data_IF_213112609639
#
_entry.id   IF_213112609639
#
_cell.length_a   1.000
_cell.length_b   1.000
_cell.length_c   1.000
_cell.angle_alpha   90.00
_cell.angle_beta   90.00
_cell.angle_gamma   90.00
#
_symmetry.space_group_name_H-M   'P 1'
#
loop_
_entity.id
_entity.type
_entity.pdbx_description
1 polymer ?
#
# COMPACT_ATOMS: atom_id res chain seq x y z
N UNK A 1 10.84 5.23 -14.38
CA UNK A 1 10.89 6.97 -13.69
C UNK A 1 9.31 6.72 -12.93
N UNK A 2 9.44 6.73 -12.06
CA UNK A 2 9.83 8.10 -10.74
C UNK A 2 10.01 7.42 -8.90
N UNK A 3 11.29 7.53 -8.89
CA UNK A 3 11.13 7.91 -7.38
C UNK A 3 12.40 8.57 -7.23
N UNK A 4 11.42 9.69 -6.33
CA UNK A 4 11.96 11.01 -6.22
C UNK A 4 12.69 10.65 -4.83
N UNK A 5 14.08 10.28 -5.02
CA UNK A 5 14.51 10.93 -3.46
C UNK A 5 14.60 12.29 -3.06
N UNK A 6 14.39 12.62 -1.72
CA UNK A 6 14.21 13.73 -1.06
C UNK A 6 15.03 13.61 0.33
N UNK A 7 16.40 14.33 0.25
CA UNK A 7 16.98 14.29 1.53
C UNK A 7 16.82 15.21 2.42
N UNK A 8 16.87 14.14 3.84
CA UNK A 8 16.84 14.79 5.37
C UNK A 8 16.02 14.28 6.48
N UNK A 9 16.62 14.18 7.76
CA UNK A 9 15.98 12.83 8.88
C UNK A 9 16.24 11.54 8.47
N UNK A 10 15.89 10.69 9.58
CA UNK A 10 16.66 9.47 9.50
C UNK A 10 14.82 8.99 8.59
N UNK A 11 14.59 8.72 7.60
CA UNK A 11 14.28 8.05 6.95
C UNK A 11 13.87 7.20 7.58
N UNK A 12 12.78 6.95 8.80
CA UNK A 12 12.25 5.71 9.05
C UNK A 12 11.55 4.89 7.72
N UNK A 13 11.76 4.53 7.13
CA UNK A 13 11.75 3.63 5.54
C UNK A 13 10.36 3.27 5.31
N UNK A 14 9.61 4.13 4.62
CA UNK A 14 8.34 4.05 4.42
C UNK A 14 8.59 3.31 3.36
N UNK A 15 8.06 1.65 3.84
CA UNK A 15 7.52 0.44 2.78
C UNK A 15 6.29 0.68 2.53
N UNK A 16 6.24 0.19 1.42
CA UNK A 16 4.71 0.30 0.60
C UNK A 16 4.89 -0.93 -0.18
N UNK A 17 3.68 -2.22 0.51
CA UNK A 17 3.24 -3.12 -0.54
C UNK A 17 1.95 -3.13 -1.21
N UNK A 18 1.40 -3.62 -2.47
CA UNK A 18 0.90 -3.72 -3.45
C UNK A 18 0.02 -4.70 -3.55
N UNK A 19 -1.39 -5.08 -2.97
CA UNK A 19 -1.96 -6.43 -3.47
C UNK A 19 -2.81 -5.95 -4.25
N UNK A 20 -2.67 -6.80 -5.80
CA UNK A 20 -3.78 -6.65 -7.00
C UNK A 20 -4.97 -7.45 -6.44
N UNK A 21 -5.93 -7.46 -6.53
CA UNK A 21 -7.33 -8.42 -6.12
C UNK A 21 -7.36 -8.72 -7.32
N UNK A 22 -7.55 -10.31 -7.23
CA UNK A 22 -7.69 -10.86 -8.74
C UNK A 22 -8.72 -10.26 -9.29
N UNK A 23 -9.89 -9.89 -8.81
CA UNK A 23 -11.44 -9.68 -9.66
C UNK A 23 -11.33 -8.16 -9.69
N UNK A 24 -10.34 -7.38 -9.56
CA UNK A 24 -10.10 -5.90 -9.66
C UNK A 24 -10.94 -4.87 -8.53
N UNK A 25 -11.31 -5.64 -7.48
CA UNK A 25 -12.26 -5.16 -6.88
C UNK A 25 -11.27 -4.96 -5.45
N UNK A 26 -11.20 -3.57 -4.86
CA UNK A 26 -10.39 -3.52 -3.71
C UNK A 26 -11.84 -3.61 -2.74
N UNK A 27 -11.36 -4.93 -1.89
CA UNK A 27 -12.13 -4.06 -0.50
C UNK A 27 -11.28 -4.12 0.64
N UNK A 28 -11.43 -3.00 1.12
CA UNK A 28 -10.12 -2.29 2.02
C UNK A 28 -10.19 -3.03 3.23
N UNK A 29 -11.38 -3.61 4.11
CA UNK A 29 -11.54 -4.38 5.10
C UNK A 29 -10.52 -5.55 4.86
N UNK A 30 -10.22 -5.87 3.45
CA UNK A 30 -9.44 -7.14 3.05
C UNK A 30 -7.87 -6.62 3.06
N UNK A 31 -7.98 -5.55 2.44
CA UNK A 31 -6.49 -4.91 2.15
C UNK A 31 -6.37 -4.42 3.93
N UNK A 32 -7.01 -3.55 4.62
CA UNK A 32 -6.75 -3.86 6.40
C UNK A 32 -6.36 -5.00 6.74
N UNK A 33 -6.70 -6.29 6.64
CA UNK A 33 -5.98 -7.72 7.35
C UNK A 33 -5.23 -7.77 6.65
N UNK A 34 -4.69 -7.67 5.59
CA UNK A 34 -3.29 -8.21 4.90
C UNK A 34 -2.53 -7.45 5.71
N UNK A 35 -2.55 -5.85 5.17
CA UNK A 35 -1.99 -5.19 5.85
C UNK A 35 -1.25 -5.16 7.32
N UNK A 36 -1.81 -5.86 7.99
CA UNK A 36 -2.05 -5.16 9.64
C UNK A 36 -1.76 -7.21 9.70
N UNK A 37 -1.81 -8.38 9.08
CA UNK A 37 -1.01 -9.54 8.94
C UNK A 37 0.19 -9.38 8.87
N UNK A 38 0.75 -8.80 7.88
CA UNK A 38 1.94 -8.75 7.33
C UNK A 38 2.39 -7.79 8.37
N UNK A 39 1.71 -6.19 8.57
CA UNK A 39 2.82 -4.97 8.93
C UNK A 39 2.59 -4.76 9.56
N UNK A 40 2.54 -4.94 11.38
CA UNK A 40 1.53 -4.24 12.32
C UNK A 40 1.81 -2.52 12.08
N UNK A 41 0.68 -2.09 12.54
CA UNK A 41 0.72 -1.03 12.27
C UNK A 41 0.82 -0.04 10.89
N UNK A 42 0.78 -0.86 9.54
CA UNK A 42 0.38 -0.53 8.08
C UNK A 42 -1.16 0.11 8.23
N UNK A 43 -0.72 1.37 7.18
CA UNK A 43 -1.82 2.28 6.97
C UNK A 43 -2.63 1.39 5.53
N UNK A 44 -3.24 0.77 5.33
CA UNK A 44 -3.59 0.03 4.04
C UNK A 44 -5.25 1.14 3.33
N UNK A 45 -4.77 1.07 1.93
CA UNK A 45 -5.85 1.74 1.01
C UNK A 45 -6.04 1.80 -0.12
N UNK A 46 -7.36 1.32 -0.68
CA UNK A 46 -7.67 1.67 -1.87
C UNK A 46 -7.17 2.50 -3.26
N UNK A 47 -6.52 2.22 -4.27
CA UNK A 47 -5.91 3.05 -5.22
C UNK A 47 -6.94 2.66 -6.04
N UNK A 48 -7.30 3.33 -7.15
CA UNK A 48 -7.82 3.10 -8.21
C UNK A 48 -6.80 3.40 -9.33
N UNK A 49 -6.30 1.94 -9.93
CA UNK A 49 -5.31 1.99 -11.00
C UNK A 49 -5.75 1.94 -12.46
N UNK A 50 -6.48 2.31 -12.65
CA UNK A 50 -6.97 2.69 -14.07
C UNK A 50 -7.87 1.36 -14.49
N UNK A 51 -9.00 1.45 -15.44
CA UNK A 51 -9.58 0.38 -16.03
C UNK A 51 -10.91 -0.34 -15.40
N UNK A 52 -10.89 0.31 -14.05
CA UNK A 52 -11.71 -0.36 -13.38
C UNK A 52 -11.35 -0.86 -12.13
N UNK A 53 -9.83 -0.92 -12.55
CA UNK A 53 -9.15 -1.84 -11.49
C UNK A 53 -9.26 -1.35 -9.86
N UNK A 54 -9.44 -1.73 -8.86
CA UNK A 54 -8.85 -1.17 -7.75
C UNK A 54 -7.49 -1.92 -7.24
N UNK A 55 -6.30 -1.60 -6.70
CA UNK A 55 -5.20 -2.06 -5.77
C UNK A 55 -5.57 -1.78 -4.45
N UNK A 56 -5.06 -2.87 -3.36
CA UNK A 56 -4.33 -2.14 -2.19
C UNK A 56 -3.43 -2.14 -2.18
N UNK A 57 -3.19 -0.99 -1.43
CA UNK A 57 -1.74 0.03 -0.83
C UNK A 57 -1.82 0.01 0.59
N UNK A 58 -0.50 -0.94 0.73
CA UNK A 58 -0.50 -1.12 2.39
C UNK A 58 1.34 -0.08 2.82
N UNK A 59 1.00 1.05 3.13
CA UNK A 59 2.11 1.82 3.49
C UNK A 59 2.66 2.15 4.88
N UNK A 60 3.37 1.36 5.55
CA UNK A 60 3.76 0.83 6.86
C UNK A 60 5.53 1.57 7.20
N UNK A 61 5.80 1.42 8.65
CA UNK A 61 7.39 1.88 8.73
C UNK A 61 8.02 0.80 8.69
N UNK A 62 9.06 0.24 7.99
CA UNK A 62 10.34 -0.46 7.88
C UNK A 62 11.93 0.98 8.06
#
# INVERSE_FOLDING_TARGET
VVANAQKGRPVRKQCVEQYLDPNGKCVIDQCKAQCAKNRKGGLARCIDIGKGHMQCRSDYHC
#
